data_IF_253106060077
#
_entry.id   IF_253106060077
#
_cell.length_a   1.000
_cell.length_b   1.000
_cell.length_c   1.000
_cell.angle_alpha   90.00
_cell.angle_beta   90.00
_cell.angle_gamma   90.00
#
_symmetry.space_group_name_H-M   'P 1'
#
loop_
_entity.id
_entity.type
_entity.pdbx_description
1 polymer ?
#
# COMPACT_ATOMS: atom_id res chain seq x y z
N UNK A 1 3.04 2.09 -76.39
CA UNK A 1 4.37 2.20 -75.31
C UNK A 1 4.01 3.19 -74.32
N UNK A 2 3.53 2.72 -73.20
CA UNK A 2 4.11 4.00 -72.25
C UNK A 2 4.15 3.39 -70.54
N UNK A 3 5.13 3.42 -70.50
CA UNK A 3 5.83 2.65 -69.85
C UNK A 3 5.26 3.03 -67.77
N UNK A 4 4.73 1.91 -67.26
CA UNK A 4 3.92 1.90 -66.25
C UNK A 4 5.39 1.62 -64.91
N UNK A 5 5.19 2.69 -63.99
CA UNK A 5 6.46 2.91 -63.37
C UNK A 5 5.90 1.75 -61.77
N UNK A 6 7.19 0.90 -62.32
CA UNK A 6 6.34 -0.37 -60.54
C UNK A 6 7.25 0.44 -59.46
N UNK A 7 6.52 0.67 -58.18
CA UNK A 7 6.90 1.36 -57.46
C UNK A 7 7.83 0.30 -56.29
N UNK A 8 8.78 -0.20 -55.95
CA UNK A 8 9.56 -0.62 -55.36
C UNK A 8 9.38 -0.19 -53.63
N UNK A 9 8.43 -0.86 -53.73
CA UNK A 9 8.82 -0.59 -51.64
C UNK A 9 9.89 -1.51 -50.84
N UNK A 10 10.73 -0.36 -50.45
CA UNK A 10 12.32 -1.63 -49.94
C UNK A 10 11.25 -0.99 -48.92
N UNK A 11 11.30 -2.43 -48.02
CA UNK A 11 10.97 -2.15 -46.42
C UNK A 11 12.33 -2.03 -45.76
N UNK A 12 12.92 -1.04 -44.85
CA UNK A 12 13.82 -0.75 -44.28
C UNK A 12 12.91 -0.97 -42.69
N UNK A 13 13.56 -2.53 -42.16
CA UNK A 13 13.76 -3.07 -40.60
C UNK A 13 14.22 -1.58 -40.33
N UNK A 14 13.31 -0.88 -39.67
CA UNK A 14 14.04 -0.04 -38.78
C UNK A 14 14.13 -0.91 -36.79
N UNK A 15 15.15 -1.30 -36.89
CA UNK A 15 15.70 -1.91 -35.48
C UNK A 15 15.26 -0.41 -34.89
N UNK A 16 14.12 -0.20 -33.95
CA UNK A 16 13.41 0.21 -32.84
C UNK A 16 14.15 -0.10 -31.81
N UNK A 17 15.09 1.41 -31.56
CA UNK A 17 15.83 1.34 -30.21
C UNK A 17 15.07 1.46 -28.90
N UNK A 18 14.91 0.20 -27.92
CA UNK A 18 13.98 0.12 -26.27
C UNK A 18 13.36 1.32 -26.33
N UNK A 19 12.35 1.65 -26.48
CA UNK A 19 11.09 2.62 -25.96
C UNK A 19 11.32 2.93 -24.93
N UNK A 20 12.69 3.39 -23.97
CA UNK A 20 12.67 3.42 -22.51
C UNK A 20 11.60 5.02 -22.41
N UNK A 21 10.61 4.67 -22.28
CA UNK A 21 9.54 5.61 -21.68
C UNK A 21 9.55 5.33 -20.08
N UNK A 22 10.23 5.78 -19.28
CA UNK A 22 10.15 5.62 -18.11
C UNK A 22 8.97 5.92 -17.50
N UNK A 23 8.60 5.07 -16.52
CA UNK A 23 6.98 4.36 -16.39
C UNK A 23 6.80 5.63 -15.43
N UNK A 24 7.36 6.51 -15.21
CA UNK A 24 7.15 8.02 -14.68
C UNK A 24 5.75 8.72 -14.98
N UNK A 25 4.41 8.49 -15.24
CA UNK A 25 4.26 7.97 -13.71
C UNK A 25 2.84 7.00 -13.98
N UNK A 26 2.94 6.07 -13.55
CA UNK A 26 1.73 5.46 -13.72
C UNK A 26 1.05 5.18 -12.11
N UNK A 27 1.68 5.79 -11.59
CA UNK A 27 0.94 6.52 -10.34
C UNK A 27 1.10 7.83 -10.21
N UNK A 28 -0.60 8.45 -10.51
CA UNK A 28 -0.88 9.15 -9.93
C UNK A 28 -0.32 9.64 -8.34
N UNK A 29 -0.31 10.98 -7.94
CA UNK A 29 -0.11 11.28 -6.63
C UNK A 29 -0.78 10.04 -5.31
N UNK A 30 -1.93 9.69 -5.77
CA UNK A 30 -2.54 8.95 -4.95
C UNK A 30 -2.17 7.20 -5.12
N UNK A 31 -1.74 7.11 -5.70
CA UNK A 31 -0.96 5.66 -6.03
C UNK A 31 0.31 5.72 -5.60
N UNK A 32 1.61 7.18 -5.64
CA UNK A 32 2.43 7.29 -5.54
C UNK A 32 2.86 7.34 -3.86
N UNK A 33 3.38 5.98 -3.44
CA UNK A 33 3.64 5.73 -2.07
C UNK A 33 2.61 4.63 -1.51
N UNK A 34 1.60 4.40 -2.16
CA UNK A 34 0.81 3.19 -1.90
C UNK A 34 1.15 1.81 -2.12
N UNK A 35 1.68 1.14 -0.71
CA UNK A 35 1.99 0.50 -1.10
C UNK A 35 0.86 -0.84 -0.75
N UNK A 36 -0.34 -0.56 -0.18
CA UNK A 36 -1.43 -1.55 -0.06
C UNK A 36 -2.55 -1.22 -0.34
N UNK A 37 -3.61 -1.45 -1.26
CA UNK A 37 -5.17 -0.75 -1.46
C UNK A 37 -5.93 -1.62 -1.93
N UNK A 38 -7.28 -1.97 -1.07
CA UNK A 38 -8.47 -2.61 -1.03
C UNK A 38 -9.57 -1.92 -1.15
N UNK A 39 -10.06 -2.11 -2.08
CA UNK A 39 -11.55 -1.97 -2.19
C UNK A 39 -12.50 -2.35 -1.04
N UNK A 40 -12.48 -3.37 -0.40
CA UNK A 40 -12.89 -4.21 0.54
C UNK A 40 -12.45 -3.90 2.05
N UNK A 41 -11.35 -4.26 2.21
CA UNK A 41 -10.86 -4.70 3.41
C UNK A 41 -8.95 -5.11 3.24
N UNK A 42 -8.10 -4.58 4.35
CA UNK A 42 -6.68 -5.66 4.56
C UNK A 42 -6.87 -6.19 5.85
N UNK A 43 -6.34 -7.23 5.90
CA UNK A 43 -5.92 -7.75 7.39
C UNK A 43 -4.17 -8.68 7.22
N UNK A 44 -3.38 -8.60 8.26
CA UNK A 44 -2.32 -9.19 8.18
C UNK A 44 -1.70 -9.37 10.13
N UNK A 45 -0.88 -10.24 10.11
CA UNK A 45 -0.19 -10.64 11.09
C UNK A 45 0.10 -12.32 11.37
N UNK A 46 1.32 -12.80 11.64
CA UNK A 46 2.50 -12.16 12.47
C UNK A 46 3.21 -12.59 11.58
N UNK A 47 4.27 -11.56 11.35
CA UNK A 47 4.38 -10.36 12.01
C UNK A 47 3.76 -9.11 11.15
N UNK A 48 4.24 -8.35 10.46
CA UNK A 48 3.96 -7.51 9.27
C UNK A 48 4.95 -6.56 9.88
N UNK A 49 5.40 -5.80 8.83
CA UNK A 49 5.58 -3.83 8.48
C UNK A 49 4.88 -3.99 6.85
N UNK A 50 5.27 -2.72 6.83
CA UNK A 50 4.52 -2.06 5.46
C UNK A 50 5.28 -0.56 5.31
N UNK A 51 6.03 -0.16 4.35
CA UNK A 51 7.00 0.87 4.13
C UNK A 51 6.33 2.08 2.95
N UNK A 52 4.74 2.16 3.19
CA UNK A 52 4.07 3.02 2.31
C UNK A 52 2.75 3.35 2.99
N UNK A 53 2.04 3.92 2.25
CA UNK A 53 0.38 4.38 2.74
C UNK A 53 -0.09 3.00 2.35
N UNK A 54 -1.20 3.06 3.35
CA UNK A 54 -2.35 1.74 3.74
C UNK A 54 -3.30 2.20 3.38
N UNK A 55 -4.42 2.33 2.42
CA UNK A 55 -5.49 2.48 2.39
C UNK A 55 -7.02 1.39 2.06
N UNK A 56 -7.98 1.38 2.91
CA UNK A 56 -9.29 0.31 2.72
C UNK A 56 -10.43 1.72 2.60
N UNK A 57 -11.49 1.16 1.64
CA UNK A 57 -12.81 1.84 1.69
C UNK A 57 -13.35 1.50 2.70
N UNK A 58 -13.39 0.37 3.36
CA UNK A 58 -13.72 -0.30 4.86
C UNK A 58 -12.83 0.14 6.03
N UNK A 59 -11.88 -1.17 5.67
CA UNK A 59 -11.66 -1.79 7.04
C UNK A 59 -9.82 -1.58 7.04
N UNK A 60 -9.15 -2.13 8.02
CA UNK A 60 -7.83 -1.86 8.34
C UNK A 60 -7.75 -2.67 9.85
N UNK A 61 -7.35 -3.64 9.67
CA UNK A 61 -6.50 -4.11 11.09
C UNK A 61 -5.59 -5.44 10.87
N UNK A 62 -4.54 -5.03 11.10
CA UNK A 62 -3.12 -5.58 10.98
C UNK A 62 -2.11 -5.87 12.55
N UNK A 63 -2.57 -6.26 13.04
CA UNK A 63 -1.54 -6.68 14.67
C UNK A 63 -0.72 -7.87 14.37
N UNK A 64 0.45 -7.97 14.17
CA UNK A 64 1.57 -9.06 14.46
C UNK A 64 2.79 -8.53 14.30
N UNK A 65 4.04 -8.37 14.66
CA UNK A 65 3.91 -7.40 15.71
C UNK A 65 4.29 -6.39 15.20
N UNK A 66 3.83 -5.66 13.92
CA UNK A 66 3.59 -4.44 13.29
C UNK A 66 4.01 -3.21 13.65
N UNK A 67 4.41 -1.98 12.27
CA UNK A 67 5.13 -1.52 12.38
C UNK A 67 5.10 -0.58 10.87
N UNK A 68 4.09 0.38 10.87
CA UNK A 68 3.91 1.11 9.22
C UNK A 68 4.82 2.01 9.49
N UNK A 69 5.18 2.90 8.21
CA UNK A 69 6.28 3.94 7.73
C UNK A 69 5.52 4.71 6.90
N UNK A 70 4.00 5.03 6.83
CA UNK A 70 3.20 6.04 6.08
C UNK A 70 2.05 6.00 6.84
N UNK A 71 0.80 6.79 5.80
CA UNK A 71 -0.54 6.87 6.34
C UNK A 71 -1.49 5.69 6.74
N UNK A 72 -2.21 5.71 7.58
CA UNK A 72 -3.34 4.87 7.75
C UNK A 72 -4.82 5.43 7.40
N UNK A 73 -5.30 4.40 6.28
CA UNK A 73 -6.83 5.64 5.88
C UNK A 73 -8.12 4.18 6.13
N UNK A 74 -8.63 4.57 6.87
CA UNK A 74 -10.01 3.41 7.17
C UNK A 74 -11.12 4.43 7.34
N UNK A 75 -12.10 3.35 5.79
CA UNK A 75 -13.19 4.72 5.42
C UNK A 75 -13.93 4.23 6.53
N UNK A 76 -13.85 3.07 7.58
CA UNK A 76 -14.72 2.69 8.45
C UNK A 76 -14.14 2.58 9.86
N UNK A 77 -12.93 1.71 10.06
CA UNK A 77 -12.15 1.32 11.17
C UNK A 77 -10.82 0.80 10.89
N UNK A 78 -10.04 1.68 11.92
CA UNK A 78 -8.46 1.11 11.72
C UNK A 78 -8.72 0.61 13.51
N UNK A 79 -7.54 -0.46 13.70
CA UNK A 79 -7.54 -0.76 15.05
C UNK A 79 -6.16 -1.76 15.79
N UNK A 80 -5.53 -1.24 15.53
CA UNK A 80 -3.88 -1.69 16.00
C UNK A 80 -2.62 -1.70 16.72
N UNK A 81 -3.09 -2.39 17.82
CA UNK A 81 -1.95 -3.23 18.41
C UNK A 81 -1.12 -4.19 18.15
N UNK A 82 0.14 -4.64 17.79
CA UNK A 82 0.68 -5.83 17.16
C UNK A 82 1.67 -5.66 18.77
N UNK A 83 3.01 -5.11 18.55
CA UNK A 83 3.62 -4.51 19.32
C UNK A 83 3.98 -3.44 19.20
N UNK A 84 3.24 -2.87 17.91
CA UNK A 84 2.40 -1.84 16.83
C UNK A 84 2.95 -0.82 16.53
N UNK A 85 2.99 0.41 15.61
CA UNK A 85 3.25 1.51 15.53
C UNK A 85 2.77 1.99 13.85
N UNK A 86 2.97 3.52 14.00
CA UNK A 86 2.80 4.12 12.49
C UNK A 86 3.55 5.39 12.18
N UNK A 87 4.37 5.62 11.47
CA UNK A 87 4.97 6.93 11.16
C UNK A 87 4.13 7.71 10.49
N UNK A 88 3.17 8.33 10.55
CA UNK A 88 2.14 9.13 9.66
C UNK A 88 1.00 9.51 10.19
N UNK A 89 -0.16 9.54 9.44
CA UNK A 89 -1.37 9.50 10.35
C UNK A 89 -2.27 8.44 10.42
N UNK A 90 -3.26 8.31 11.49
CA UNK A 90 -3.93 7.46 11.42
C UNK A 90 -5.54 8.12 11.20
N UNK A 91 -6.29 7.83 10.07
CA UNK A 91 -7.59 8.19 10.16
C UNK A 91 -8.69 7.11 9.90
N UNK A 92 -10.12 7.09 10.56
CA UNK A 92 -10.70 6.15 10.66
C UNK A 92 -12.15 7.08 10.35
N UNK A 93 -12.49 6.37 9.46
CA UNK A 93 -13.84 7.23 8.95
C UNK A 93 -15.29 6.90 10.29
N UNK A 94 -14.95 5.89 11.27
CA UNK A 94 -15.59 5.52 12.61
C UNK A 94 -14.60 5.86 14.03
N UNK A 95 -14.11 4.24 13.47
CA UNK A 95 -14.09 3.78 15.17
C UNK A 95 -12.17 3.62 15.21
N UNK A 96 -11.27 4.53 15.87
CA UNK A 96 -10.08 4.09 16.16
C UNK A 96 -9.40 3.25 16.93
N UNK A 97 -9.03 2.29 17.18
CA UNK A 97 -8.58 1.46 18.47
C UNK A 97 -7.18 0.77 18.54
N UNK A 98 -6.65 1.55 19.41
CA UNK A 98 -4.93 0.96 19.24
C UNK A 98 -4.69 0.75 20.82
N UNK A 99 -4.01 -0.35 21.28
CA UNK A 99 -2.81 -0.66 22.51
C UNK A 99 -2.21 -1.85 22.28
N UNK A 100 -0.89 -1.61 22.11
CA UNK A 100 0.00 -2.65 21.84
C UNK A 100 1.28 -3.05 22.77
N UNK A 101 2.50 -2.79 22.64
CA UNK A 101 2.90 -1.26 23.58
C UNK A 101 2.65 -0.34 22.55
N UNK A 102 1.24 0.38 22.08
CA UNK A 102 1.46 0.96 21.00
C UNK A 102 2.58 2.79 20.77
N UNK A 103 2.52 3.10 19.50
CA UNK A 103 3.38 4.39 19.26
C UNK A 103 2.92 4.92 18.28
N UNK A 104 2.58 6.15 18.13
CA UNK A 104 3.12 7.16 16.54
C UNK A 104 1.98 7.76 16.14
N UNK A 105 2.53 8.67 15.33
CA UNK A 105 3.22 10.01 15.42
C UNK A 105 3.32 11.06 14.56
N UNK A 106 2.02 11.20 13.53
CA UNK A 106 1.28 12.74 13.33
C UNK A 106 0.30 12.56 14.67
N UNK A 107 -1.04 12.75 14.11
CA UNK A 107 -2.49 12.39 14.86
C UNK A 107 -2.91 11.27 14.45
N UNK A 108 -3.83 11.18 15.19
CA UNK A 108 -5.16 10.42 15.29
C UNK A 108 -6.50 11.24 15.05
N UNK A 109 -7.49 10.75 13.78
CA UNK A 109 -8.32 11.61 14.12
C UNK A 109 -9.17 10.03 13.63
N UNK A 110 -10.42 10.19 14.58
CA UNK A 110 -11.59 8.87 14.48
C UNK A 110 -13.14 9.53 14.13
N UNK A 111 -14.16 8.99 13.36
CA UNK A 111 -15.57 9.91 13.17
C UNK A 111 -16.19 9.50 14.33
N UNK A 112 -15.52 9.12 14.99
CA UNK A 112 -16.10 8.55 16.25
C UNK A 112 -15.88 8.45 17.39
N UNK A 113 -15.00 7.61 17.70
CA UNK A 113 -14.37 6.69 18.74
C UNK A 113 -13.28 6.49 19.02
N UNK A 114 -12.08 7.19 19.43
CA UNK A 114 -11.05 6.40 19.19
C UNK A 114 -10.37 6.16 21.03
N UNK A 115 -10.08 4.92 20.85
CA UNK A 115 -9.86 4.18 22.48
C UNK A 115 -8.27 3.55 22.66
N UNK A 116 -7.54 4.23 23.22
CA UNK A 116 -6.05 3.92 22.98
C UNK A 116 -5.55 3.10 24.26
N UNK A 117 -5.06 2.01 24.65
CA UNK A 117 -4.16 1.40 25.83
C UNK A 117 -3.52 0.26 25.12
N UNK A 118 -2.63 0.06 25.22
CA UNK A 118 -1.51 -0.15 25.77
C UNK A 118 -0.14 0.37 25.43
N UNK A 119 0.99 0.41 26.34
CA UNK A 119 2.07 1.39 26.43
C UNK A 119 1.82 2.69 25.35
N UNK A 120 0.90 3.61 25.41
CA UNK A 120 0.65 4.04 24.32
C UNK A 120 2.08 5.72 24.26
N UNK A 121 1.83 5.88 23.32
CA UNK A 121 3.16 7.29 23.43
C UNK A 121 2.17 7.48 21.64
N UNK A 122 1.81 8.80 21.86
CA UNK A 122 1.21 9.97 20.47
C UNK A 122 1.88 10.99 20.36
N UNK A 123 2.82 11.99 19.59
CA UNK A 123 3.66 12.78 19.66
C UNK A 123 2.60 13.87 19.35
N UNK A 124 1.56 13.69 18.24
CA UNK A 124 0.30 14.92 17.81
C UNK A 124 -0.65 14.75 18.40
N UNK A 125 -2.22 15.34 18.08
CA UNK A 125 -3.05 15.54 18.51
C UNK A 125 -3.93 13.62 18.42
N UNK A 126 -4.97 13.91 19.39
CA UNK A 126 -5.67 12.72 19.07
C UNK A 126 -6.79 12.87 19.25
N UNK A 127 -7.91 12.96 18.46
CA UNK A 127 -8.86 13.54 18.13
C UNK A 127 -10.43 12.79 17.72
N UNK A 128 -11.30 12.52 18.26
CA UNK A 128 -12.48 11.60 18.25
C UNK A 128 -13.64 12.52 18.44
N UNK A 129 -14.72 12.24 17.36
CA UNK A 129 -15.95 13.46 17.41
C UNK A 129 -16.87 13.02 18.44
N UNK A 130 -16.82 11.50 19.18
CA UNK A 130 -17.73 11.79 20.28
C UNK A 130 -16.72 11.18 21.21
N UNK A 131 -16.27 10.22 21.38
CA UNK A 131 -15.67 9.88 22.52
C UNK A 131 -13.90 9.36 21.97
N UNK A 132 -12.68 9.94 23.60
CA UNK A 132 -11.51 9.14 23.14
C UNK A 132 -11.27 8.74 24.64
N UNK A 133 -11.00 7.28 24.94
CA UNK A 133 -10.75 6.57 25.85
C UNK A 133 -9.27 6.29 25.45
N UNK A 134 -8.61 6.57 26.99
CA UNK A 134 -7.04 6.18 27.49
C UNK A 134 -7.22 5.69 28.56
N UNK A 135 -5.79 4.46 28.37
CA UNK A 135 -5.33 3.86 29.59
C UNK A 135 -4.30 3.07 29.45
N UNK A 136 -3.45 2.75 30.60
CA UNK A 136 -2.36 1.91 30.87
C UNK A 136 -1.28 2.48 30.10
N UNK A 137 -0.13 2.94 30.48
CA UNK A 137 1.16 2.73 30.05
C UNK A 137 1.25 4.83 29.07
N UNK A 138 0.94 6.23 29.54
CA UNK A 138 0.51 7.17 28.83
C UNK A 138 1.41 8.47 29.23
N UNK A 139 1.71 8.39 27.20
CA UNK A 139 1.93 10.01 27.34
C UNK A 139 1.73 10.28 25.82
N UNK A 140 0.68 11.61 26.23
CA UNK A 140 0.31 12.40 24.68
C UNK A 140 0.80 13.89 24.92
N UNK A 141 1.18 13.93 23.84
CA UNK A 141 2.25 15.30 23.81
C UNK A 141 1.64 16.57 22.90
N UNK A 142 0.42 16.09 21.95
CA UNK A 142 -0.69 16.94 21.63
C UNK A 142 -1.64 17.15 22.08
N UNK A 143 -2.57 17.72 21.41
CA UNK A 143 -4.42 17.81 22.21
C UNK A 143 -4.95 16.52 22.09
N UNK A 144 -6.01 16.08 23.18
CA UNK A 144 -6.57 15.19 23.41
C UNK A 144 -8.39 15.98 23.05
N UNK A 145 -8.96 15.78 22.13
CA UNK A 145 -10.39 16.52 21.62
C UNK A 145 -11.06 15.52 21.27
N UNK A 146 -12.30 15.67 22.51
CA UNK A 146 -13.47 14.59 22.36
C UNK A 146 -14.93 15.88 22.01
N UNK A 147 -15.75 15.50 20.84
CA UNK A 147 -16.63 16.33 20.90
C UNK A 147 -17.78 15.98 21.84
N UNK A 148 -17.62 14.87 22.85
CA UNK A 148 -18.54 14.74 23.94
C UNK A 148 -17.42 13.94 25.16
N UNK A 149 -17.21 13.14 25.06
CA UNK A 149 -16.60 12.18 26.40
C UNK A 149 -14.68 12.20 26.51
N UNK A 150 -14.34 12.23 27.25
CA UNK A 150 -12.88 11.75 27.43
C UNK A 150 -12.79 11.15 29.12
N UNK A 151 -12.27 10.06 28.82
CA UNK A 151 -12.64 8.54 29.67
C UNK A 151 -10.23 8.96 29.89
N UNK A 152 -9.60 9.24 30.49
CA UNK A 152 -8.35 8.66 30.55
C UNK A 152 -7.93 7.91 31.98
N UNK A 153 -7.14 7.02 32.28
CA UNK A 153 -6.87 6.03 33.40
C UNK A 153 -6.33 6.57 34.32
N UNK A 154 -5.54 5.72 34.98
CA UNK A 154 -4.78 5.73 36.43
C UNK A 154 -3.32 6.46 35.75
N UNK A 155 -2.43 7.37 35.94
CA UNK A 155 -0.95 7.62 35.77
C UNK A 155 -0.73 7.73 34.73
N UNK A 156 -1.02 8.35 33.71
CA UNK A 156 -1.53 9.12 32.55
C UNK A 156 -0.64 10.37 32.39
N UNK A 157 0.08 10.74 31.59
CA UNK A 157 0.61 12.25 31.81
C UNK A 157 -0.02 12.72 30.23
N UNK A 158 -0.27 13.75 29.92
CA UNK A 158 -0.45 15.12 29.04
C UNK A 158 0.28 15.74 29.21
N UNK A 159 0.95 16.04 27.97
CA UNK A 159 1.68 17.87 27.79
C UNK A 159 0.96 19.05 26.69
N UNK A 160 -0.68 18.52 26.58
CA UNK A 160 -1.36 19.28 25.65
C UNK A 160 -2.56 19.32 26.59
N UNK A 161 -3.88 20.27 26.25
CA UNK A 161 -4.96 20.47 26.59
C UNK A 161 -6.06 18.91 26.15
N UNK A 162 -6.58 19.01 27.46
CA UNK A 162 -7.77 17.92 27.61
C UNK A 162 -9.26 19.00 26.90
N UNK A 163 -9.49 18.45 26.40
CA UNK A 163 -11.02 18.98 25.79
C UNK A 163 -12.20 17.77 25.90
N UNK A 164 -12.87 17.93 26.98
CA UNK A 164 -14.44 16.77 26.30
C UNK A 164 -15.63 17.83 26.11
N UNK A 165 -16.14 17.64 25.22
CA UNK A 165 -17.66 18.57 24.53
C UNK A 165 -19.07 18.57 25.55
N UNK A 166 -18.67 17.37 26.70
CA UNK A 166 -19.42 17.20 27.87
C UNK A 166 -19.15 16.50 28.97
N UNK A 167 -18.26 15.66 29.13
CA UNK A 167 -17.63 15.44 30.04
C UNK A 167 -16.48 14.25 30.33
N UNK A 168 -15.69 14.84 31.30
CA UNK A 168 -14.16 14.20 31.44
C UNK A 168 -14.18 13.86 32.51
N UNK A 169 -13.74 12.10 32.22
CA UNK A 169 -13.52 11.17 33.55
C UNK A 169 -11.80 11.07 33.86
N UNK A 170 -11.52 11.48 34.80
CA UNK A 170 -9.81 11.25 35.53
C UNK A 170 -9.26 10.03 36.37
N UNK A 171 -8.38 9.51 35.72
CA UNK A 171 -8.32 8.57 36.80
C UNK A 171 -7.47 8.84 38.05
N UNK A 172 -6.55 8.53 38.81
CA UNK A 172 -5.82 8.65 39.64
C UNK A 172 -4.53 9.02 39.37
N UNK A 173 -4.11 10.26 40.07
CA UNK A 173 -2.59 10.33 39.56
C UNK A 173 -1.78 10.80 37.91
N UNK A 174 -3.21 11.36 37.89
CA UNK A 174 -2.75 11.95 35.82
C UNK A 174 -2.37 13.07 36.05
N UNK A 175 -1.75 13.91 35.16
CA UNK A 175 -0.61 14.51 35.13
C UNK A 175 -1.35 15.33 33.61
N UNK A 176 -1.20 16.10 33.61
CA UNK A 176 -1.41 17.06 32.87
C UNK A 176 -0.95 18.58 32.74
N UNK A 177 -0.57 19.24 31.94
CA UNK A 177 0.45 20.34 31.90
C UNK A 177 -0.29 21.53 31.27
N UNK A 178 -1.26 21.08 30.33
CA UNK A 178 -2.26 21.84 29.30
C UNK A 178 -3.60 21.66 30.37
N UNK A 179 -4.63 22.55 29.37
CA UNK A 179 -5.65 22.61 30.35
C UNK A 179 -6.74 21.63 29.88
N UNK A 180 -7.30 21.29 31.56
CA UNK A 180 -8.04 20.22 31.80
C UNK A 180 -9.80 21.14 31.43
N UNK A 181 -10.50 20.40 30.23
CA UNK A 181 -11.89 21.09 29.65
C UNK A 181 -12.62 20.18 29.83
N UNK A 182 -14.21 20.05 30.50
CA UNK A 182 -15.43 19.37 30.26
C UNK A 182 -16.20 20.57 29.86
N UNK A 183 -17.21 20.12 28.87
CA UNK A 183 -18.12 21.37 28.15
C UNK A 183 -17.53 22.13 27.35
N UNK A 184 -16.81 21.97 26.69
CA UNK A 184 -15.92 22.55 25.69
C UNK A 184 -16.65 22.59 24.39
N UNK A 185 -16.57 24.07 23.87
CA UNK A 185 -17.25 24.83 22.96
C UNK A 185 -16.04 24.64 21.64
N UNK A 186 -15.05 23.76 21.80
CA UNK A 186 -13.81 23.70 20.77
C UNK A 186 -14.37 22.66 19.69
N UNK A 187 -14.24 23.24 17.90
CA UNK A 187 -15.21 22.51 17.14
C UNK A 187 -13.95 21.12 16.65
N UNK A 188 -14.94 20.18 16.83
CA UNK A 188 -13.67 18.94 16.28
C UNK A 188 -14.06 18.68 14.93
N UNK A 189 -13.33 18.48 14.26
CA UNK A 189 -12.98 17.94 12.54
C UNK A 189 -14.16 17.04 12.31
N UNK A 190 -14.33 16.84 10.86
CA UNK A 190 -14.95 16.37 10.57
C UNK A 190 -14.79 14.56 9.93
N UNK A 191 -15.25 14.01 10.29
CA UNK A 191 -15.01 12.59 9.94
C UNK A 191 -14.18 12.47 8.59
N UNK A 192 -13.30 11.44 8.66
CA UNK A 192 -12.21 11.55 7.48
C UNK A 192 -13.10 10.58 6.23
N UNK A 193 -13.00 10.81 5.21
CA UNK A 193 -13.43 10.07 3.62
C UNK A 193 -12.50 9.05 3.07
N UNK A 194 -12.30 8.15 3.10
CA UNK A 194 -11.92 7.20 1.65
C UNK A 194 -12.07 7.25 0.48
N UNK A 195 -11.35 7.75 -0.58
CA UNK A 195 -11.89 7.96 -1.83
C UNK A 195 -11.46 6.50 -2.32
N UNK A 196 -12.57 5.71 -3.27
CA UNK A 196 -12.30 4.44 -3.92
C UNK A 196 -11.33 4.86 -5.08
N UNK A 197 -10.05 4.14 -5.07
CA UNK A 197 -9.62 4.07 -6.37
C UNK A 197 -9.87 2.76 -7.40
N UNK A 198 -11.06 2.19 -7.56
CA UNK A 198 -11.24 1.27 -8.80
C UNK A 198 -11.03 2.11 -10.17
N UNK A 199 -11.27 3.13 -10.29
CA UNK A 199 -11.68 3.69 -11.50
C UNK A 199 -10.09 3.94 -11.66
N UNK A 200 -8.98 4.35 -10.82
CA UNK A 200 -7.62 4.79 -11.14
C UNK A 200 -6.93 3.12 -11.37
N UNK A 201 -7.02 2.27 -10.47
CA UNK A 201 -6.37 1.12 -10.87
C UNK A 201 -6.84 0.55 -12.38
N UNK A 202 -8.19 0.39 -12.62
CA UNK A 202 -8.79 0.25 -14.06
C UNK A 202 -8.04 0.94 -15.31
N UNK A 203 -7.80 2.14 -15.13
CA UNK A 203 -7.09 2.95 -16.08
C UNK A 203 -5.74 2.57 -16.14
N UNK A 204 -4.85 2.12 -14.79
CA UNK A 204 -3.68 1.71 -14.96
C UNK A 204 -3.49 0.42 -15.56
N UNK A 205 -4.24 -0.73 -15.46
CA UNK A 205 -4.45 -1.96 -15.87
C UNK A 205 -4.97 -1.92 -17.51
N UNK A 206 -5.87 -1.14 -17.99
CA UNK A 206 -5.97 -0.44 -19.30
C UNK A 206 -4.51 -0.07 -19.96
N UNK A 207 -3.69 1.14 -19.24
CA UNK A 207 -2.45 1.37 -19.79
C UNK A 207 -1.67 0.00 -20.15
N UNK A 208 -1.87 -0.55 -19.33
CA UNK A 208 -0.55 -1.70 -19.31
C UNK A 208 -0.88 -2.48 -20.01
N UNK A 209 -2.41 -2.99 -20.71
CA UNK A 209 -2.75 -3.91 -21.64
C UNK A 209 -2.50 -3.57 -23.03
N UNK A 210 -2.70 -2.04 -23.05
CA UNK A 210 -2.59 -1.35 -24.42
C UNK A 210 -1.22 -1.00 -24.98
N UNK A 211 0.04 -1.48 -23.75
CA UNK A 211 1.25 -1.59 -23.90
C UNK A 211 1.33 -3.16 -25.32
N UNK A 212 0.33 -3.64 -25.74
CA UNK A 212 0.33 -4.94 -26.49
C UNK A 212 0.24 -6.79 -25.52
N UNK A 213 0.47 -7.50 -26.35
CA UNK A 213 0.80 -8.63 -26.00
C UNK A 213 2.60 -9.15 -25.74
N UNK A 214 3.28 -8.22 -26.51
CA UNK A 214 4.71 -9.03 -26.37
C UNK A 214 5.03 -10.58 -26.92
N UNK A 215 5.82 -11.30 -25.69
CA UNK A 215 5.82 -12.23 -26.08
C UNK A 215 4.88 -13.34 -24.98
N UNK A 216 4.45 -14.14 -25.72
CA UNK A 216 3.20 -15.11 -24.89
C UNK A 216 4.18 -16.43 -23.85
N UNK A 217 3.63 -16.30 -22.74
CA UNK A 217 4.27 -16.95 -21.93
C UNK A 217 2.90 -18.17 -21.78
N UNK A 218 3.46 -19.63 -22.70
CA UNK A 218 2.00 -20.80 -22.85
C UNK A 218 2.46 -21.00 -21.09
N UNK A 219 0.85 -20.81 -20.48
CA UNK A 219 0.84 -21.50 -18.89
C UNK A 219 0.86 -22.37 -18.50
N UNK A 220 0.86 -24.03 -19.53
CA UNK A 220 1.04 -24.98 -19.64
C UNK A 220 2.43 -25.33 -19.20
N UNK A 221 3.61 -24.78 -19.93
CA UNK A 221 4.95 -25.28 -19.98
C UNK A 221 5.17 -24.07 -19.28
N UNK A 222 4.94 -22.66 -19.34
CA UNK A 222 5.92 -21.77 -18.54
C UNK A 222 5.91 -22.12 -16.78
N UNK A 223 7.00 -21.84 -16.52
CA UNK A 223 7.05 -21.93 -14.90
C UNK A 223 7.16 -23.05 -14.49
N UNK A 224 7.15 -24.51 -15.36
CA UNK A 224 7.37 -25.13 -14.85
C UNK A 224 8.90 -25.97 -14.58
N UNK A 225 9.76 -24.94 -15.28
CA UNK A 225 11.10 -25.13 -14.86
C UNK A 225 11.44 -23.90 -14.09
N UNK A 226 13.18 -23.33 -13.74
CA UNK A 226 13.49 -22.38 -13.94
C UNK A 226 13.63 -21.53 -15.24
N UNK A 227 12.82 -20.70 -14.96
CA UNK A 227 12.92 -19.53 -15.92
C UNK A 227 13.68 -17.93 -16.08
N UNK A 228 14.12 -17.59 -17.68
CA UNK A 228 14.60 -16.34 -17.22
C UNK A 228 14.79 -15.30 -18.71
N UNK A 229 13.81 -14.36 -18.18
CA UNK A 229 13.66 -13.06 -18.95
C UNK A 229 13.85 -12.44 -18.27
N UNK A 230 14.59 -11.49 -20.13
CA UNK A 230 15.16 -10.16 -20.43
C UNK A 230 13.59 -8.77 -20.12
N UNK A 231 14.17 -8.11 -19.78
CA UNK A 231 13.34 -6.82 -19.85
C UNK A 231 12.06 -6.98 -21.28
N UNK A 232 11.14 -6.94 -20.93
CA UNK A 232 9.81 -7.00 -22.21
C UNK A 232 8.16 -6.98 -21.72
N UNK A 233 7.79 -7.44 -23.03
CA UNK A 233 6.20 -6.86 -22.27
C UNK A 233 6.01 -8.57 -22.62
N UNK A 234 5.01 -9.15 -21.86
CA UNK A 234 5.12 -10.23 -21.58
C UNK A 234 3.08 -10.98 -21.42
N UNK A 235 2.57 -11.93 -21.65
CA UNK A 235 1.26 -11.98 -21.37
C UNK A 235 0.87 -13.85 -21.66
N UNK A 236 -0.17 -13.80 -21.10
CA UNK A 236 -0.54 -14.90 -20.78
C UNK A 236 -2.17 -15.41 -21.42
N UNK A 237 -2.53 -16.30 -22.08
CA UNK A 237 -4.14 -16.40 -22.60
C UNK A 237 -5.10 -16.75 -21.20
N UNK A 238 -4.31 -17.86 -20.23
CA UNK A 238 -4.84 -18.47 -19.29
C UNK A 238 -4.67 -18.16 -17.82
N UNK A 239 -3.48 -18.06 -17.62
CA UNK A 239 -2.52 -17.69 -16.11
C UNK A 239 -1.70 -17.57 -16.26
N UNK A 240 -0.90 -17.19 -15.38
CA UNK A 240 0.56 -16.86 -15.13
C UNK A 240 0.96 -17.91 -13.80
N UNK A 241 1.56 -19.14 -13.84
CA UNK A 241 1.90 -19.58 -12.34
C UNK A 241 3.45 -20.24 -12.82
N UNK A 242 4.11 -19.79 -11.26
CA UNK A 242 5.38 -20.36 -11.08
C UNK A 242 5.45 -21.36 -10.06
N UNK A 243 5.31 -22.40 -10.47
CA UNK A 243 5.53 -23.69 -9.74
C UNK A 243 6.22 -23.82 -8.47
N UNK A 244 5.94 -24.61 -7.78
CA UNK A 244 6.49 -24.73 -6.31
C UNK A 244 8.17 -24.92 -6.49
N UNK A 245 8.74 -24.34 -5.99
CA UNK A 245 10.57 -24.42 -5.73
C UNK A 245 11.25 -23.68 -7.13
N UNK A 246 10.02 -23.47 -7.74
CA UNK A 246 10.94 -22.67 -8.70
C UNK A 246 11.41 -21.23 -9.08
N UNK A 247 12.42 -20.70 -9.97
CA UNK A 247 12.64 -19.24 -9.95
C UNK A 247 12.41 -18.89 -11.40
N UNK A 248 12.22 -17.55 -11.17
CA UNK A 248 12.08 -16.28 -12.37
C UNK A 248 13.03 -15.71 -12.18
N UNK A 249 14.02 -15.51 -13.41
CA UNK A 249 15.68 -14.57 -13.27
C UNK A 249 14.56 -13.34 -14.21
N UNK A 250 14.95 -12.83 -13.48
CA UNK A 250 14.20 -11.09 -14.35
C UNK A 250 16.40 -11.02 -15.11
N UNK A 251 16.63 -10.73 -16.07
CA UNK A 251 17.89 -10.10 -16.80
C UNK A 251 18.15 -8.90 -17.52
N UNK A 252 18.78 -8.12 -16.58
CA UNK A 252 18.51 -6.68 -17.09
C UNK A 252 19.77 -5.85 -17.87
N UNK A 253 20.81 -7.49 -17.48
CA UNK A 253 22.05 -7.09 -18.99
C UNK A 253 22.62 -5.45 -18.23
N UNK A 254 22.49 -5.18 -17.14
CA UNK A 254 23.03 -4.22 -16.83
C UNK A 254 22.73 -2.84 -17.08
N UNK A 255 21.45 -2.84 -17.57
CA UNK A 255 20.85 -1.28 -17.73
C UNK A 255 19.59 -1.38 -17.08
N UNK A 256 19.11 -0.29 -17.16
CA UNK A 256 17.25 -0.27 -16.87
C UNK A 256 16.47 -0.94 -17.57
N UNK A 257 15.64 -1.90 -16.94
CA UNK A 257 14.55 -2.68 -17.48
C UNK A 257 13.46 -2.57 -17.07
N UNK A 258 12.25 -2.90 -18.21
CA UNK A 258 11.29 -3.02 -17.75
C UNK A 258 10.70 -4.31 -17.82
N UNK A 259 9.98 -4.88 -17.13
CA UNK A 259 9.14 -6.22 -17.34
C UNK A 259 7.75 -5.56 -16.79
N UNK A 260 6.63 -6.02 -17.85
CA UNK A 260 5.31 -5.83 -18.02
C UNK A 260 4.66 -7.38 -17.91
N UNK A 261 3.52 -7.91 -17.17
CA UNK A 261 3.34 -9.09 -17.26
C UNK A 261 1.55 -9.08 -17.49
N UNK A 262 0.81 -8.79 -18.99
CA UNK A 262 -0.62 -9.08 -18.97
C UNK A 262 -1.04 -10.46 -18.69
N UNK A 263 -1.35 -10.52 -17.98
CA UNK A 263 -2.20 -11.71 -17.38
C UNK A 263 -3.46 -11.99 -17.03
N UNK A 264 -4.03 -12.77 -18.17
CA UNK A 264 -5.56 -13.23 -17.84
C UNK A 264 -5.53 -14.17 -16.81
N UNK A 265 -7.01 -14.08 -16.26
CA UNK A 265 -7.23 -14.60 -15.64
C UNK A 265 -6.76 -14.82 -13.87
N UNK A 266 -5.50 -15.50 -13.43
CA UNK A 266 -4.81 -15.19 -11.71
C UNK A 266 -3.21 -15.76 -12.27
N UNK A 267 -2.63 -14.98 -11.71
CA UNK A 267 -1.54 -15.08 -11.26
C UNK A 267 -1.26 -15.72 -10.09
N UNK A 268 -0.22 -17.23 -10.23
CA UNK A 268 -0.21 -17.66 -8.92
C UNK A 268 1.83 -18.02 -8.55
N UNK A 269 2.32 -17.66 -7.81
CA UNK A 269 3.54 -18.12 -7.45
C UNK A 269 3.16 -19.28 -6.04
N UNK A 270 3.78 -20.43 -6.75
CA UNK A 270 3.45 -21.74 -5.71
C UNK A 270 4.79 -21.91 -4.65
N UNK A 271 4.35 -22.73 -3.55
CA UNK A 271 4.87 -22.50 -2.20
C UNK A 271 6.53 -22.69 -2.90
N UNK A 272 7.39 -21.75 -2.14
CA UNK A 272 8.56 -21.25 -2.52
C UNK A 272 9.63 -20.78 -3.64
N UNK A 273 8.32 -20.95 -4.16
CA UNK A 273 8.55 -20.15 -5.88
C UNK A 273 8.97 -18.33 -5.80
N UNK A 274 10.06 -18.03 -6.32
CA UNK A 274 10.67 -16.86 -6.45
C UNK A 274 11.16 -16.13 -7.33
N UNK A 275 11.34 -14.65 -7.63
CA UNK A 275 11.73 -13.87 -8.84
C UNK A 275 13.11 -13.62 -8.09
N UNK A 276 13.97 -13.32 -9.08
CA UNK A 276 15.41 -12.68 -8.97
C UNK A 276 15.79 -11.97 -9.65
N UNK A 277 16.62 -11.08 -9.42
CA UNK A 277 16.91 -9.92 -10.35
C UNK A 277 18.12 -10.58 -10.81
N UNK A 278 18.96 -10.16 -11.80
CA UNK A 278 19.96 -10.19 -12.30
C UNK A 278 20.37 -9.40 -13.40
N UNK A 279 21.64 -8.80 -12.76
CA UNK A 279 21.89 -7.47 -13.60
C UNK A 279 21.24 -6.05 -13.90
N UNK A 280 20.15 -6.07 -12.46
CA UNK A 280 18.69 -5.03 -12.81
C UNK A 280 19.06 -4.28 -12.33
N UNK A 281 19.11 -2.82 -12.51
CA UNK A 281 19.38 -1.48 -11.78
C UNK A 281 18.40 -0.72 -11.21
N UNK A 282 18.42 0.11 -10.42
CA UNK A 282 17.31 0.57 -9.64
C UNK A 282 16.42 1.12 -9.77
N UNK A 283 16.65 1.88 -11.46
CA UNK A 283 15.42 2.46 -11.89
C UNK A 283 14.66 2.34 -12.68
N UNK A 284 14.45 0.06 -12.85
CA UNK A 284 13.77 -0.57 -13.80
C UNK A 284 12.63 -0.91 -12.93
N UNK A 285 11.74 -1.67 -13.46
CA UNK A 285 10.11 -1.42 -13.41
C UNK A 285 9.79 -3.21 -13.57
N UNK A 286 8.91 -3.51 -12.30
CA UNK A 286 7.97 -5.00 -12.88
C UNK A 286 6.92 -4.73 -12.25
N UNK A 287 5.97 -5.13 -12.94
CA UNK A 287 4.54 -4.56 -13.36
C UNK A 287 3.62 -5.70 -13.51
N UNK A 288 2.70 -6.30 -12.63
CA UNK A 288 2.09 -7.74 -12.98
C UNK A 288 0.90 -7.07 -12.95
N UNK A 289 0.21 -7.30 -14.24
CA UNK A 289 -1.30 -6.58 -14.78
C UNK A 289 -2.02 -8.06 -14.69
N UNK A 290 -2.69 -8.05 -13.91
CA UNK A 290 -3.97 -9.34 -13.58
C UNK A 290 -5.12 -8.63 -13.30
N UNK A 291 -6.16 -9.17 -14.94
CA UNK A 291 -7.13 -8.63 -15.39
C UNK A 291 -8.36 -9.22 -15.32
N UNK A 292 -8.21 -10.58 -15.26
CA UNK A 292 -9.34 -11.86 -14.99
C UNK A 292 -9.49 -12.02 -16.59
N UNK A 293 -10.42 -13.21 -16.19
CA UNK A 293 -11.43 -13.82 -17.52
C UNK A 293 -12.17 -12.83 -18.70
N UNK A 294 -12.29 -13.88 -19.71
CA UNK A 294 -12.88 -13.02 -20.90
C UNK A 294 -14.15 -13.54 -20.47
N UNK A 295 -14.42 -13.78 -19.16
CA UNK A 295 -16.24 -14.35 -19.03
C UNK A 295 -16.51 -12.93 -18.07
N UNK A 296 -15.62 -12.12 -17.65
CA UNK A 296 -15.63 -11.18 -16.89
C UNK A 296 -15.27 -11.38 -15.19
N UNK A 297 -14.74 -12.50 -14.67
CA UNK A 297 -14.27 -13.13 -13.74
C UNK A 297 -13.45 -11.81 -13.41
N UNK A 298 -13.19 -11.51 -12.02
CA UNK A 298 -11.87 -10.67 -11.94
C UNK A 298 -11.29 -11.56 -11.33
N UNK A 299 -9.78 -10.85 -12.25
CA UNK A 299 -8.45 -11.85 -11.79
C UNK A 299 -8.11 -11.55 -10.76
N UNK A 300 -6.99 -12.34 -10.41
CA UNK A 300 -6.52 -12.58 -8.75
C UNK A 300 -5.01 -13.13 -8.68
N UNK A 301 -4.76 -12.74 -7.75
CA UNK A 301 -3.52 -13.24 -7.48
C UNK A 301 -3.39 -14.04 -6.12
N UNK A 302 -2.17 -15.41 -5.97
CA UNK A 302 -2.07 -15.32 -5.07
C UNK A 302 -0.84 -15.94 -4.94
N UNK A 303 -0.02 -16.18 -3.69
CA UNK A 303 1.24 -16.31 -3.43
C UNK A 303 1.16 -17.03 -2.57
N UNK A 304 1.50 -18.65 -2.96
CA UNK A 304 1.85 -19.55 -1.48
C UNK A 304 2.86 -19.45 -0.39
N UNK A 305 2.79 -20.29 0.63
CA UNK A 305 3.76 -20.17 1.49
C UNK A 305 5.26 -19.90 1.66
N UNK A 306 6.05 -18.88 1.39
CA UNK A 306 7.86 -18.68 1.22
C UNK A 306 7.64 -18.18 -0.30
N UNK A 307 6.53 -17.75 -0.88
CA UNK A 307 6.70 -16.99 -1.76
C UNK A 307 7.19 -15.63 -2.14
N UNK A 308 8.09 -15.47 -2.97
CA UNK A 308 9.28 -14.14 -3.15
C UNK A 308 8.98 -13.16 -4.32
N UNK A 309 7.86 -12.71 -4.63
CA UNK A 309 7.45 -11.59 -5.68
C UNK A 309 8.29 -10.16 -5.99
N UNK A 310 8.85 -9.64 -6.66
CA UNK A 310 9.30 -8.04 -6.86
C UNK A 310 8.10 -7.48 -7.68
N UNK A 311 7.85 -6.26 -7.48
CA UNK A 311 7.11 -5.19 -8.04
C UNK A 311 6.44 -5.00 -7.72
N UNK A 312 5.23 -4.44 -8.78
CA UNK A 312 3.80 -3.57 -8.49
C UNK A 312 2.54 -5.08 -9.00
N UNK A 313 2.08 -5.57 -8.46
CA UNK A 313 0.94 -6.38 -8.28
C UNK A 313 0.00 -5.14 -8.70
N UNK A 314 -0.96 -5.70 -9.75
CA UNK A 314 -2.76 -4.85 -10.39
C UNK A 314 -3.42 -6.12 -10.42
N UNK A 315 -4.21 -6.43 -9.24
CA UNK A 315 -5.56 -7.48 -9.30
C UNK A 315 -6.73 -6.42 -9.57
N UNK A 316 -7.41 -6.97 -10.38
CA UNK A 316 -8.86 -6.62 -10.47
C UNK A 316 -9.61 -7.41 -9.44
N UNK A 317 -9.46 -8.33 -8.67
CA UNK A 317 -10.05 -9.34 -7.87
C UNK A 317 -9.19 -8.65 -6.79
N UNK A 318 -8.80 -9.57 -5.95
CA UNK A 318 -8.30 -10.09 -4.75
C UNK A 318 -6.76 -9.90 -4.91
N UNK A 319 -6.09 -9.83 -3.61
CA UNK A 319 -4.76 -10.61 -3.08
C UNK A 319 -4.61 -11.46 -2.13
N UNK A 320 -4.47 -12.68 -2.33
CA UNK A 320 -4.21 -13.51 -1.55
C UNK A 320 -2.98 -13.90 -1.36
N UNK A 321 -2.01 -14.07 -0.01
CA UNK A 321 -0.55 -14.30 0.20
C UNK A 321 -0.62 -15.50 1.26
N UNK A 322 0.25 -16.97 1.23
CA UNK A 322 -0.04 -17.49 2.73
C UNK A 322 1.51 -16.75 3.27
N UNK A 323 2.18 -17.83 4.19
CA UNK A 323 3.12 -17.65 5.63
C UNK A 323 4.33 -17.28 4.73
N UNK A 324 4.85 -16.05 5.25
CA UNK A 324 6.45 -16.20 4.84
C UNK A 324 6.53 -15.54 3.38
N UNK A 325 5.54 -15.01 3.20
CA UNK A 325 5.75 -14.39 1.39
C UNK A 325 6.23 -12.89 1.65
N UNK A 326 6.89 -12.29 0.48
CA UNK A 326 7.62 -11.32 0.07
C UNK A 326 7.21 -10.63 -1.29
N UNK A 327 6.40 -9.29 -0.64
CA UNK A 327 6.41 -8.89 -1.99
C UNK A 327 7.58 -7.36 -1.85
N UNK A 328 8.77 -7.44 -2.69
CA UNK A 328 9.54 -5.89 -2.33
C UNK A 328 9.84 -5.26 -3.79
N UNK A 329 9.75 -4.18 -4.00
CA UNK A 329 10.55 -3.36 -5.10
C UNK A 329 11.70 -3.59 -6.01
N UNK A 330 12.01 -2.86 -6.25
CA UNK A 330 13.59 -3.02 -6.78
C UNK A 330 14.30 -1.77 -6.66
N UNK A 331 15.52 -2.11 -5.62
CA UNK A 331 16.54 -1.30 -4.91
C UNK A 331 15.48 -0.33 -3.85
N UNK A 332 15.29 0.85 -3.82
CA UNK A 332 14.63 1.25 -2.55
C UNK A 332 13.25 1.83 -2.53
N UNK A 333 12.60 1.16 -3.53
CA UNK A 333 10.99 1.18 -3.95
C UNK A 333 10.68 -0.10 -3.27
N UNK A 334 9.83 0.31 -2.68
CA UNK A 334 9.07 -0.68 -1.65
C UNK A 334 7.82 -1.44 -2.56
N UNK A 335 7.58 -1.31 -3.91
CA UNK A 335 6.64 -2.23 -4.68
C UNK A 335 5.14 -2.27 -3.73
N UNK A 336 4.57 -3.03 -4.21
CA UNK A 336 3.24 -2.78 -3.75
C UNK A 336 1.96 -3.78 -4.49
N UNK A 337 0.48 -3.81 -3.75
CA UNK A 337 -0.43 -4.83 -4.20
C UNK A 337 -1.46 -3.65 -3.88
N UNK A 338 -2.27 -3.86 -5.07
CA UNK A 338 -3.46 -3.09 -5.00
C UNK A 338 -4.64 -4.67 -5.65
N UNK A 339 -6.01 -4.47 -5.18
CA UNK A 339 -7.39 -5.04 -5.23
C UNK A 339 -8.23 -3.77 -5.15
N UNK A 340 -8.32 -4.09 -7.08
CA UNK A 340 -9.47 -3.08 -7.52
C UNK A 340 -10.69 -3.18 -6.68
N UNK A 341 -11.10 -4.40 -6.59
CA UNK A 341 -12.47 -4.68 -6.50
C UNK A 341 -13.16 -5.41 -5.19
N UNK A 342 -11.97 -6.00 -4.28
CA UNK A 342 -11.98 -6.35 -2.92
C UNK A 342 -11.14 -6.37 -2.21
N UNK A 343 -10.80 -7.59 -1.32
CA UNK A 343 -9.42 -7.62 -0.66
C UNK A 343 -8.26 -7.87 -0.77
N UNK A 344 -7.51 -7.84 0.47
CA UNK A 344 -5.92 -7.99 0.24
C UNK A 344 -5.68 -8.92 2.17
N UNK A 345 -5.27 -10.57 1.69
CA UNK A 345 -5.13 -10.99 2.70
C UNK A 345 -3.84 -11.31 2.57
N UNK A 346 -3.27 -11.42 4.00
CA UNK A 346 -1.61 -12.42 3.87
C UNK A 346 -1.51 -12.96 5.04
N UNK A 347 -1.27 -14.34 5.47
CA UNK A 347 -0.76 -15.22 6.08
C UNK A 347 0.76 -14.48 6.84
N UNK A 348 0.74 -15.12 7.78
CA UNK A 348 1.80 -14.64 9.07
C UNK A 348 3.42 -14.73 8.19
N UNK A 349 3.65 -13.51 9.07
CA UNK A 349 4.99 -13.43 8.68
C UNK A 349 5.32 -13.34 7.43
N UNK A 350 4.88 -12.75 6.75
CA UNK A 350 4.57 -11.74 5.47
C UNK A 350 4.91 -10.69 5.09
N UNK A 351 6.04 -10.29 4.48
CA UNK A 351 6.46 -9.00 4.59
C UNK A 351 6.41 -8.01 2.82
N UNK A 352 5.99 -6.82 3.10
CA UNK A 352 5.67 -5.84 1.84
C UNK A 352 6.27 -4.66 1.92
N UNK A 353 7.75 -4.65 0.83
CA UNK A 353 8.74 -3.99 0.90
C UNK A 353 9.73 -4.16 1.59
N UNK A 354 11.04 -3.82 1.62
CA UNK A 354 12.23 -4.29 2.45
C UNK A 354 12.04 -3.68 3.75
N UNK A 355 12.76 -4.30 4.84
CA UNK A 355 12.55 -3.76 6.26
C UNK A 355 13.48 -2.40 6.21
N UNK A 356 12.71 -1.71 7.14
CA UNK A 356 13.41 -0.46 7.15
C UNK A 356 12.70 0.79 5.41
N UNK A 357 12.08 0.32 4.80
CA UNK A 357 11.35 0.64 3.34
C UNK A 357 10.97 1.80 4.27
N UNK A 358 10.52 3.22 4.28
CA UNK A 358 10.32 4.55 4.52
C UNK A 358 10.24 5.46 3.18
N UNK A 359 8.81 5.42 2.60
CA UNK A 359 8.61 6.00 0.95
C UNK A 359 9.16 7.66 1.01
N UNK A 360 10.29 7.55 1.34
CA UNK A 360 10.95 8.63 1.26
C UNK A 360 11.06 9.33 0.20
N UNK A 361 9.62 9.39 -0.82
CA UNK A 361 9.71 9.80 -1.78
C UNK A 361 9.65 11.65 -2.08
N UNK A 362 11.21 11.91 -2.68
CA UNK A 362 11.71 13.50 -2.45
C UNK A 362 11.24 13.60 -3.66
N UNK A 363 10.01 14.30 -4.02
CA UNK A 363 9.37 14.89 -5.04
C UNK A 363 10.99 15.68 -5.85
N UNK A 364 11.08 15.72 -7.01
CA UNK A 364 12.22 16.78 -7.59
C UNK A 364 11.45 18.27 -7.55
N UNK A 365 12.65 18.96 -6.55
CA UNK A 365 12.14 19.97 -6.03
C UNK A 365 10.97 20.99 -6.45
N UNK A 366 9.80 20.99 -4.86
CA UNK A 366 9.26 21.44 -4.96
C UNK A 366 9.64 22.88 -5.83
N UNK A 367 9.74 23.77 -6.88
CA UNK A 367 9.72 24.81 -7.45
C UNK A 367 8.98 25.64 -6.65
N UNK A 368 9.73 26.90 -5.97
CA UNK A 368 9.66 28.03 -4.77
C UNK A 368 7.80 28.41 -5.44
N UNK A 369 6.85 28.54 -4.84
CA UNK A 369 5.75 29.49 -5.09
C UNK A 369 6.33 30.70 -5.66
N UNK A 370 5.90 31.52 -6.93
CA UNK A 370 6.06 32.51 -7.32
C UNK A 370 4.37 32.85 -6.89
N UNK A 371 4.87 34.05 -5.94
CA UNK A 371 4.00 35.09 -5.05
C UNK A 371 3.49 35.84 -6.86
N UNK A 372 2.48 35.52 -6.75
CA UNK A 372 1.52 36.51 -7.52
C UNK A 372 2.25 38.17 -7.33
N UNK A 373 2.60 38.98 -7.72
CA UNK A 373 2.19 40.40 -7.80
C UNK A 373 2.43 40.80 -9.04
N UNK A 374 1.72 41.13 -9.45
CA UNK A 374 1.03 42.47 -10.23
C UNK A 374 0.13 42.06 -10.81
#
# INVERSE_FOLDING_TARGET
>A
MKPTKQLLLISIFSVVPSAQAGLQPLLDSDLTNQSLYASSYITMGARTTAGGNIQSVTAITLAANATIGGNIEAGTTATLGADAGADGYIEAGTTATFGAAVIVGGYTLAGTTATLGAAVNIEGDLVARTTVTIDAGVEVWGDVLAGSTVTIGAGSIFRGDVDAGTTTTIGAGVRIDGTLTANSSKVVPASPIVQNQEDLIASVQKTLKELGTGTELVSLTFGINHETLEAGIYSTRDYLTIAADKTLTLDGKGVDGTWVFNIANYLTFAAGAKVILKDVTENSSILWNVLGDATGSAGYTSLGAGAEAIGYIFSRGYVLAGANTLIAGIGNDCGGAFSATNYIEFGADSVIGMEGCVSNFIPPNKVPSIIWLF
#
